data_IF_465843104593
#
_entry.id   IF_465843104593
#
_cell.length_a   1.000
_cell.length_b   1.000
_cell.length_c   1.000
_cell.angle_alpha   90.00
_cell.angle_beta   90.00
_cell.angle_gamma   90.00
#
_symmetry.space_group_name_H-M   'P 1'
#
loop_
_entity.id
_entity.type
_entity.pdbx_description
1 polymer ?
#
# COMPACT_ATOMS: atom_id res chain seq x y z
N UNK A 1 -24.77 -13.83 -31.96
CA UNK A 1 -23.45 -14.37 -30.64
C UNK A 1 -23.21 -13.41 -29.27
N UNK A 2 -23.28 -11.80 -30.44
CA UNK A 2 -22.96 -10.61 -29.04
C UNK A 2 -23.96 -9.74 -28.57
N UNK A 3 -25.06 -9.72 -30.16
CA UNK A 3 -26.34 -8.70 -29.60
C UNK A 3 -27.48 -9.74 -28.48
N UNK A 4 -27.27 -11.67 -28.79
CA UNK A 4 -27.87 -11.91 -28.26
C UNK A 4 -27.49 -11.97 -26.86
N UNK A 5 -26.47 -11.80 -26.34
CA UNK A 5 -25.78 -11.75 -24.94
C UNK A 5 -26.08 -10.07 -24.19
N UNK A 6 -26.60 -9.39 -25.25
CA UNK A 6 -26.97 -7.88 -24.37
C UNK A 6 -25.51 -7.48 -24.57
N UNK A 7 -24.27 -7.82 -25.28
CA UNK A 7 -23.09 -6.88 -25.03
C UNK A 7 -22.47 -5.79 -26.37
N UNK A 8 -23.17 -5.83 -26.70
CA UNK A 8 -23.49 -4.53 -27.49
C UNK A 8 -24.02 -3.00 -26.30
N UNK A 9 -22.82 -2.66 -25.46
CA UNK A 9 -23.30 -1.17 -25.08
C UNK A 9 -22.63 -0.14 -25.18
N UNK A 10 -23.30 1.05 -25.83
CA UNK A 10 -22.35 2.58 -26.12
C UNK A 10 -21.75 2.80 -27.25
N UNK A 11 -21.30 1.46 -27.97
CA UNK A 11 -20.87 1.58 -29.37
C UNK A 11 -21.55 2.01 -30.47
N UNK A 12 -21.15 3.14 -31.35
CA UNK A 12 -21.99 3.13 -32.38
C UNK A 12 -20.36 2.87 -33.75
N UNK A 13 -21.20 3.32 -34.61
CA UNK A 13 -20.21 3.50 -36.21
C UNK A 13 -18.59 4.75 -36.02
N UNK A 14 -18.82 5.46 -35.23
CA UNK A 14 -18.92 7.04 -34.66
C UNK A 14 -17.59 6.06 -33.97
N UNK A 15 -17.58 5.62 -33.22
CA UNK A 15 -17.04 5.38 -31.44
C UNK A 15 -16.19 4.53 -31.03
N UNK A 16 -16.65 3.28 -32.18
CA UNK A 16 -16.53 1.56 -32.29
C UNK A 16 -15.88 1.55 -33.63
N UNK A 17 -14.73 0.42 -33.84
CA UNK A 17 -14.37 0.26 -34.81
C UNK A 17 -15.02 -1.37 -35.62
N UNK A 18 -16.06 -1.26 -36.48
CA UNK A 18 -16.92 -2.28 -37.20
C UNK A 18 -16.47 -3.17 -38.13
N UNK A 19 -15.97 -4.19 -37.85
CA UNK A 19 -15.37 -5.55 -39.00
C UNK A 19 -16.66 -6.14 -39.95
N UNK A 20 -16.82 -6.33 -40.71
CA UNK A 20 -17.25 -6.96 -41.64
C UNK A 20 -16.48 -7.98 -42.53
N UNK A 21 -15.93 -8.47 -41.90
CA UNK A 21 -15.43 -10.52 -41.99
C UNK A 21 -16.80 -11.43 -43.00
N UNK A 22 -17.75 -11.72 -42.90
CA UNK A 22 -18.43 -12.41 -43.36
C UNK A 22 -19.89 -11.42 -43.99
N UNK A 23 -19.94 -11.88 -45.09
CA UNK A 23 -20.72 -11.86 -46.22
C UNK A 23 -22.17 -11.99 -45.52
N UNK A 24 -23.38 -11.50 -45.30
CA UNK A 24 -24.53 -12.26 -44.73
C UNK A 24 -25.94 -11.50 -45.82
N UNK A 25 -27.12 -11.94 -45.65
CA UNK A 25 -28.14 -11.60 -46.65
C UNK A 25 -28.52 -10.02 -46.15
N UNK A 26 -29.08 -9.53 -46.94
CA UNK A 26 -29.25 -7.91 -46.58
C UNK A 26 -30.47 -7.75 -45.46
N UNK A 27 -31.97 -8.56 -45.59
CA UNK A 27 -32.78 -8.52 -44.64
C UNK A 27 -31.87 -9.05 -43.13
N UNK A 28 -30.65 -9.65 -42.67
CA UNK A 28 -29.98 -10.24 -41.52
C UNK A 28 -29.34 -8.75 -41.05
N UNK A 29 -28.91 -8.39 -42.11
CA UNK A 29 -28.56 -6.63 -42.14
C UNK A 29 -29.13 -5.56 -41.53
N UNK A 30 -30.66 -5.43 -42.00
CA UNK A 30 -31.55 -4.52 -42.05
C UNK A 30 -32.35 -4.85 -40.67
N UNK A 31 -32.21 -6.03 -40.42
CA UNK A 31 -32.72 -6.78 -38.77
C UNK A 31 -31.41 -6.40 -37.52
N UNK A 32 -30.47 -6.34 -38.09
CA UNK A 32 -29.01 -5.98 -36.92
C UNK A 32 -29.25 -4.59 -37.06
N UNK A 33 -29.30 -3.58 -37.61
CA UNK A 33 -29.51 -2.12 -38.16
C UNK A 33 -30.55 -1.39 -37.24
N UNK A 34 -31.70 -2.52 -37.37
CA UNK A 34 -33.00 -2.05 -37.05
C UNK A 34 -33.16 -2.19 -35.15
N UNK A 35 -32.21 -3.48 -35.01
CA UNK A 35 -32.16 -3.70 -33.60
C UNK A 35 -30.90 -2.53 -32.90
N UNK A 36 -29.65 -2.32 -33.68
CA UNK A 36 -28.95 -1.15 -32.83
C UNK A 36 -29.70 0.87 -33.47
N UNK A 37 -30.65 0.26 -33.86
CA UNK A 37 -31.25 1.91 -34.36
C UNK A 37 -30.49 2.44 -35.08
N UNK A 38 -29.34 1.92 -36.11
CA UNK A 38 -28.54 2.66 -37.29
C UNK A 38 -29.18 2.98 -38.07
N UNK A 39 -29.32 3.64 -39.05
CA UNK A 39 -29.47 3.66 -40.65
C UNK A 39 -29.19 2.37 -41.54
N UNK A 40 -30.05 1.82 -42.21
CA UNK A 40 -29.83 0.89 -43.11
C UNK A 40 -28.69 0.87 -44.39
N UNK A 41 -27.82 0.25 -44.37
CA UNK A 41 -26.69 0.55 -45.69
C UNK A 41 -26.51 -0.88 -46.28
N UNK A 42 -26.35 -0.52 -47.35
CA UNK A 42 -26.15 -1.82 -48.65
C UNK A 42 -24.60 -2.26 -48.38
N UNK A 43 -24.35 -3.28 -48.12
CA UNK A 43 -22.93 -3.52 -47.92
C UNK A 43 -22.08 -4.67 -48.63
N UNK A 44 -21.99 -4.03 -49.75
CA UNK A 44 -21.32 -5.07 -50.73
C UNK A 44 -19.86 -6.02 -50.57
N UNK A 45 -19.17 -4.95 -50.16
CA UNK A 45 -17.83 -5.34 -50.18
C UNK A 45 -17.46 -5.58 -48.51
N UNK A 46 -17.12 -6.60 -47.98
CA UNK A 46 -15.99 -6.83 -46.47
C UNK A 46 -14.81 -6.03 -46.60
N UNK A 47 -14.63 -5.60 -44.91
CA UNK A 47 -13.84 -4.73 -44.46
C UNK A 47 -14.71 -3.46 -43.55
N UNK A 48 -14.19 -2.55 -43.14
CA UNK A 48 -14.72 -1.69 -41.95
C UNK A 48 -16.08 -0.68 -42.71
N UNK A 49 -17.57 -1.04 -41.54
CA UNK A 49 -18.28 0.14 -41.53
C UNK A 49 -18.78 1.14 -40.78
N UNK A 50 -17.11 1.85 -40.82
CA UNK A 50 -17.49 2.80 -39.70
C UNK A 50 -17.54 4.08 -40.85
N UNK A 51 -18.31 5.51 -40.54
CA UNK A 51 -18.33 6.63 -40.48
C UNK A 51 -17.42 7.29 -41.31
N UNK A 52 -16.57 7.04 -40.58
CA UNK A 52 -15.27 7.82 -40.72
C UNK A 52 -14.18 6.63 -41.26
N UNK A 53 -13.43 7.22 -42.24
CA UNK A 53 -12.12 6.13 -42.67
C UNK A 53 -11.33 5.69 -41.37
N UNK A 54 -10.46 4.85 -41.29
CA UNK A 54 -9.55 4.59 -40.63
C UNK A 54 -8.75 5.66 -41.04
N UNK A 55 -8.10 5.85 -39.76
CA UNK A 55 -6.75 7.18 -40.07
C UNK A 55 -5.66 6.16 -39.93
N UNK A 56 -5.23 5.00 -39.84
CA UNK A 56 -4.33 3.78 -39.46
C UNK A 56 -4.94 2.82 -40.15
N UNK A 57 -4.23 1.95 -40.87
CA UNK A 57 -4.50 0.18 -41.21
C UNK A 57 -4.58 -0.58 -40.16
N UNK A 58 -3.60 -0.06 -39.30
CA UNK A 58 -3.69 -0.65 -37.76
C UNK A 58 -4.10 0.00 -36.86
N UNK A 59 -5.33 0.28 -36.62
CA UNK A 59 -5.76 1.41 -36.05
C UNK A 59 -6.67 0.46 -35.18
N UNK A 60 -6.94 -0.73 -35.25
CA UNK A 60 -7.86 -1.73 -34.03
C UNK A 60 -6.84 -2.20 -32.97
N UNK A 61 -5.53 -2.24 -33.37
CA UNK A 61 -4.43 -2.91 -32.56
C UNK A 61 -4.05 -2.04 -31.84
N UNK A 62 -3.84 -0.34 -32.50
CA UNK A 62 -3.92 1.02 -31.63
C UNK A 62 -4.44 1.30 -30.39
N UNK A 63 -6.04 1.11 -30.67
CA UNK A 63 -6.97 0.81 -29.77
C UNK A 63 -6.98 0.12 -28.71
N UNK A 64 -6.61 -1.37 -28.81
CA UNK A 64 -6.29 -2.51 -28.11
C UNK A 64 -5.30 -1.83 -27.25
N UNK A 65 -3.89 -1.41 -27.65
CA UNK A 65 -2.67 -0.73 -27.27
C UNK A 65 -2.93 0.49 -26.03
N UNK A 66 -3.86 1.27 -26.28
CA UNK A 66 -4.26 2.27 -25.56
C UNK A 66 -4.73 2.19 -24.28
N UNK A 67 -6.37 0.55 -24.60
CA UNK A 67 -6.83 0.05 -23.64
C UNK A 67 -5.94 -0.12 -22.43
N UNK A 68 -4.44 -1.10 -23.15
CA UNK A 68 -4.09 -1.65 -22.32
C UNK A 68 -3.28 -0.16 -21.42
N UNK A 69 -2.96 0.70 -21.89
CA UNK A 69 -1.94 1.50 -21.42
C UNK A 69 -3.18 2.40 -20.48
N UNK A 70 -4.24 2.08 -20.61
CA UNK A 70 -5.14 2.82 -19.83
C UNK A 70 -5.60 2.59 -18.25
N UNK A 71 -5.67 1.20 -18.72
CA UNK A 71 -6.15 0.51 -17.46
C UNK A 71 -5.27 -0.23 -16.60
N UNK A 72 -3.55 0.16 -17.62
CA UNK A 72 -2.08 0.39 -16.39
C UNK A 72 -2.08 1.41 -15.82
N UNK A 73 -2.37 2.11 -16.19
CA UNK A 73 -2.43 3.99 -15.76
C UNK A 73 -3.42 3.83 -14.23
N UNK A 74 -4.03 2.80 -14.29
CA UNK A 74 -5.27 2.86 -13.06
C UNK A 74 -3.73 2.21 -11.68
N UNK A 75 -2.97 2.17 -11.95
CA UNK A 75 -1.59 1.31 -11.21
C UNK A 75 -0.98 2.40 -9.91
N UNK A 76 -1.14 3.74 -10.78
CA UNK A 76 -1.06 4.92 -10.18
C UNK A 76 0.15 5.09 -9.89
N UNK A 77 0.91 4.12 -9.50
CA UNK A 77 2.75 4.56 -10.45
C UNK A 77 3.07 4.50 -11.70
N UNK A 78 4.15 5.06 -12.21
CA UNK A 78 5.27 4.97 -13.31
C UNK A 78 6.00 3.39 -13.22
N UNK A 79 5.73 2.54 -14.16
CA UNK A 79 6.32 1.32 -14.34
C UNK A 79 7.67 1.64 -14.98
N UNK A 80 8.95 1.04 -14.55
CA UNK A 80 9.76 1.09 -15.13
C UNK A 80 10.60 -0.77 -15.60
N UNK A 81 9.80 -1.04 -16.47
CA UNK A 81 9.87 -2.14 -17.20
C UNK A 81 8.85 -2.08 -18.44
N UNK A 82 8.60 -3.84 -18.79
CA UNK A 82 8.08 -4.17 -20.09
C UNK A 82 6.97 -4.82 -19.99
N UNK A 83 5.63 -4.73 -20.37
CA UNK A 83 4.47 -5.46 -20.40
C UNK A 83 4.59 -5.78 -22.04
N UNK A 84 3.97 -6.89 -21.71
CA UNK A 84 3.83 -8.12 -23.12
C UNK A 84 2.37 -8.25 -22.94
N UNK A 85 1.58 -8.37 -23.64
CA UNK A 85 -0.31 -8.57 -23.86
C UNK A 85 -0.40 -9.56 -25.13
N UNK A 86 -1.00 -10.54 -24.53
CA UNK A 86 -1.51 -11.53 -25.50
C UNK A 86 -3.26 -11.47 -25.43
N UNK A 87 -3.67 -11.19 -26.21
CA UNK A 87 -5.00 -11.08 -26.65
C UNK A 87 -5.99 -10.64 -25.20
N UNK A 88 -5.16 -8.97 -24.66
CA UNK A 88 -6.04 -8.10 -23.58
C UNK A 88 -6.81 -7.97 -23.69
N UNK A 89 -7.87 -7.64 -22.42
CA UNK A 89 -9.11 -7.22 -22.54
C UNK A 89 -9.11 -6.31 -21.02
N UNK A 90 -10.03 -5.33 -21.01
CA UNK A 90 -10.39 -5.01 -19.52
C UNK A 90 -10.67 -5.24 -18.20
N UNK A 91 -10.92 -6.39 -18.80
CA UNK A 91 -11.39 -7.71 -17.60
C UNK A 91 -9.59 -8.16 -16.80
N UNK A 92 -9.13 -7.90 -17.73
CA UNK A 92 -7.54 -8.85 -17.18
C UNK A 92 -6.58 -8.20 -17.09
N UNK A 93 -6.80 -6.75 -17.65
CA UNK A 93 -5.54 -5.76 -17.31
C UNK A 93 -5.99 -5.06 -16.05
N UNK A 94 -7.27 -4.60 -16.09
CA UNK A 94 -7.70 -4.06 -14.72
C UNK A 94 -6.97 -5.11 -13.38
N UNK A 95 -7.74 -6.71 -13.39
CA UNK A 95 -7.17 -7.41 -12.62
C UNK A 95 -5.80 -7.14 -11.96
N UNK A 96 -4.57 -7.19 -13.39
CA UNK A 96 -3.54 -7.05 -13.17
C UNK A 96 -2.95 -5.66 -12.37
N UNK A 97 -3.41 -4.69 -13.21
CA UNK A 97 -3.14 -3.39 -12.26
C UNK A 97 -3.73 -3.44 -10.83
N UNK A 98 -4.65 -4.02 -10.60
CA UNK A 98 -4.88 -4.36 -8.62
C UNK A 98 -4.16 -4.88 -8.14
N UNK A 99 -3.46 -5.96 -8.53
CA UNK A 99 -2.61 -6.77 -8.26
C UNK A 99 -1.12 -5.97 -8.13
N UNK A 100 -0.63 -5.75 -9.15
CA UNK A 100 0.47 -4.67 -9.10
C UNK A 100 0.41 -3.62 -7.68
N UNK A 101 -0.84 -2.65 -7.87
CA UNK A 101 -1.19 -1.82 -7.32
C UNK A 101 -1.36 -1.85 -5.49
N UNK A 102 -1.84 -3.36 -5.34
CA UNK A 102 -1.76 -3.87 -4.27
C UNK A 102 -0.08 -4.14 -3.38
N UNK A 103 0.35 -4.79 -4.20
CA UNK A 103 1.93 -4.91 -4.32
C UNK A 103 2.76 -4.01 -4.04
N UNK A 104 2.86 -2.92 -5.00
CA UNK A 104 2.99 -1.88 -4.90
C UNK A 104 2.77 -1.08 -3.26
N UNK A 105 1.50 -1.24 -2.63
CA UNK A 105 1.45 -0.47 -1.21
C UNK A 105 1.95 -1.79 -0.22
N UNK A 106 2.07 -2.81 -0.39
CA UNK A 106 2.83 -3.97 0.25
C UNK A 106 4.31 -3.44 0.39
N UNK A 107 4.88 -3.05 -0.97
CA UNK A 107 6.50 -3.04 -0.82
C UNK A 107 6.33 -1.29 -0.58
N UNK A 108 5.46 -0.32 -0.15
CA UNK A 108 5.81 0.67 0.01
C UNK A 108 6.55 1.20 1.00
N UNK A 109 6.12 -0.05 2.16
CA UNK A 109 7.13 -0.17 3.76
C UNK A 109 8.29 -0.84 3.48
N UNK A 110 9.41 -0.52 3.30
CA UNK A 110 10.68 -1.09 2.93
C UNK A 110 10.81 -1.20 4.23
N UNK A 111 11.47 -2.43 4.98
CA UNK A 111 12.71 -2.15 5.95
C UNK A 111 13.58 -1.15 6.52
N UNK A 112 13.73 -0.58 6.98
CA UNK A 112 14.88 0.03 7.23
C UNK A 112 15.87 -0.98 7.27
N UNK A 113 17.20 -0.43 6.58
CA UNK A 113 18.64 -0.94 6.60
C UNK A 113 19.16 -1.03 8.06
N UNK A 114 19.43 -2.06 8.68
CA UNK A 114 19.91 -2.37 10.23
C UNK A 114 21.25 -2.86 10.18
N UNK A 115 21.94 -2.17 10.07
CA UNK A 115 23.80 -2.27 10.08
C UNK A 115 24.02 -2.17 11.41
N UNK A 116 24.13 -3.40 12.40
CA UNK A 116 24.72 -2.94 14.10
C UNK A 116 26.39 -2.36 14.64
N UNK A 117 27.26 -2.58 13.14
CA UNK A 117 28.30 -1.78 13.16
C UNK A 117 28.51 -0.51 13.34
N UNK A 118 27.12 0.13 12.99
CA UNK A 118 27.07 1.34 13.30
C UNK A 118 26.70 2.06 14.53
N UNK A 119 27.15 3.37 14.91
CA UNK A 119 26.89 4.18 15.64
C UNK A 119 25.56 4.07 15.48
N UNK A 120 24.27 4.43 17.01
CA UNK A 120 23.35 4.65 17.05
C UNK A 120 23.20 6.37 17.17
N UNK A 121 21.75 6.84 16.87
CA UNK A 121 21.68 8.09 16.54
C UNK A 121 21.17 8.53 18.37
N UNK A 122 20.46 7.41 18.94
CA UNK A 122 20.13 7.36 20.17
C UNK A 122 20.89 5.92 21.01
N UNK A 123 21.24 5.90 21.98
CA UNK A 123 21.45 5.06 22.48
C UNK A 123 20.59 4.77 23.80
N UNK A 124 20.91 3.91 25.04
CA UNK A 124 19.91 3.55 25.69
C UNK A 124 19.92 4.53 27.33
N UNK A 125 21.08 4.69 26.92
CA UNK A 125 21.07 6.25 27.84
C UNK A 125 20.76 7.17 27.76
N UNK A 126 20.71 7.91 26.31
CA UNK A 126 20.53 9.16 25.68
C UNK A 126 18.52 9.01 25.75
N UNK A 127 18.25 7.92 25.41
CA UNK A 127 16.88 7.19 25.53
C UNK A 127 15.96 7.19 27.09
N UNK A 128 16.91 7.08 27.74
CA UNK A 128 16.28 7.18 29.18
C UNK A 128 16.58 8.36 29.93
N UNK A 129 17.18 9.36 29.56
CA UNK A 129 16.84 10.49 29.44
C UNK A 129 15.82 11.27 29.13
N UNK A 130 15.69 10.72 27.89
CA UNK A 130 14.22 11.36 27.41
C UNK A 130 12.73 10.99 27.59
N UNK A 131 12.53 9.41 27.90
CA UNK A 131 11.76 8.64 28.61
C UNK A 131 11.58 7.99 29.88
N UNK A 132 10.11 8.20 30.58
CA UNK A 132 10.23 8.44 31.55
C UNK A 132 10.55 6.48 32.33
N UNK A 133 9.82 5.70 31.16
CA UNK A 133 9.41 4.09 31.23
C UNK A 133 10.96 3.63 31.26
N UNK A 134 11.02 2.74 32.59
CA UNK A 134 11.84 1.76 32.90
C UNK A 134 11.64 0.61 33.41
N UNK A 135 12.54 -0.18 33.48
CA UNK A 135 12.37 -1.71 33.45
C UNK A 135 11.09 -2.22 34.08
N UNK A 136 10.37 -2.86 33.99
CA UNK A 136 10.44 -4.00 32.43
C UNK A 136 9.63 -3.28 31.65
N UNK A 137 9.38 -2.02 31.37
CA UNK A 137 8.20 -1.69 30.42
C UNK A 137 9.18 -0.61 29.40
N UNK A 138 10.48 0.05 29.60
CA UNK A 138 11.22 0.88 28.81
C UNK A 138 11.20 -0.83 27.46
N UNK A 139 10.87 -0.59 26.28
CA UNK A 139 11.14 -1.72 25.23
C UNK A 139 11.26 -1.36 23.98
N UNK A 140 12.53 0.23 24.12
CA UNK A 140 13.42 0.51 22.76
C UNK A 140 14.68 0.80 23.80
N UNK A 141 15.63 0.23 22.58
CA UNK A 141 17.20 -0.22 22.93
C UNK A 141 17.74 0.88 22.26
N UNK A 142 17.91 1.34 21.02
CA UNK A 142 18.42 2.42 20.89
C UNK A 142 17.56 3.18 19.23
N UNK A 143 18.00 3.89 18.50
CA UNK A 143 17.85 4.85 17.61
C UNK A 143 18.87 4.84 16.31
N UNK A 144 17.83 4.44 15.98
CA UNK A 144 19.16 4.05 14.55
C UNK A 144 19.30 5.22 12.96
N UNK A 145 17.65 5.93 12.97
CA UNK A 145 17.70 7.15 12.21
C UNK A 145 16.76 8.05 12.72
N UNK A 146 16.65 9.13 12.81
CA UNK A 146 15.71 10.32 12.86
C UNK A 146 15.95 11.25 11.26
N UNK A 147 14.80 11.70 10.65
CA UNK A 147 14.39 11.87 9.69
C UNK A 147 13.44 13.67 10.22
N UNK A 148 13.32 14.53 9.52
CA UNK A 148 12.41 15.30 10.04
C UNK A 148 10.65 15.17 9.64
N UNK A 149 9.93 13.95 9.82
CA UNK A 149 8.89 13.60 10.56
C UNK A 149 8.89 12.28 10.29
N UNK A 150 10.02 11.05 10.82
CA UNK A 150 9.88 10.03 11.12
C UNK A 150 11.30 9.56 11.66
N UNK A 151 11.46 8.10 12.49
CA UNK A 151 12.29 7.93 13.41
C UNK A 151 12.08 6.46 13.31
N UNK A 152 13.22 6.06 13.15
CA UNK A 152 13.64 4.26 13.16
C UNK A 152 14.05 3.72 14.66
N UNK A 153 13.62 2.99 15.45
CA UNK A 153 14.04 2.31 16.73
C UNK A 153 14.43 1.02 16.56
N UNK A 154 15.05 0.49 17.75
CA UNK A 154 15.69 -0.87 17.37
C UNK A 154 15.40 -2.02 18.83
N UNK A 155 14.53 -2.63 18.67
CA UNK A 155 14.17 -3.29 19.70
C UNK A 155 14.74 -5.40 20.02
N UNK A 156 15.54 -5.75 20.53
CA UNK A 156 16.11 -6.82 20.62
C UNK A 156 14.98 -7.44 21.50
N UNK A 157 14.86 -8.91 21.00
CA UNK A 157 13.93 -9.67 21.89
C UNK A 157 14.97 -10.54 22.23
N UNK A 158 14.57 -10.97 23.66
CA UNK A 158 15.83 -12.08 24.74
C UNK A 158 14.45 -13.30 25.08
N UNK A 159 14.99 -13.97 25.32
CA UNK A 159 14.21 -15.45 26.00
C UNK A 159 14.24 -14.84 27.66
N UNK A 160 15.18 -13.91 27.63
CA UNK A 160 15.42 -13.75 29.43
C UNK A 160 14.42 -12.34 29.22
N UNK A 161 13.57 -12.09 28.57
CA UNK A 161 12.54 -10.81 29.26
C UNK A 161 11.14 -11.47 29.97
N UNK A 162 11.04 -11.48 30.62
CA UNK A 162 10.18 -11.38 32.02
C UNK A 162 8.43 -11.88 31.58
N UNK A 163 8.07 -11.39 30.05
CA UNK A 163 6.50 -11.79 29.98
C UNK A 163 6.72 -13.23 28.89
N UNK A 164 7.88 -13.58 28.68
CA UNK A 164 8.06 -15.26 28.00
C UNK A 164 7.72 -16.14 29.18
N UNK A 165 7.94 -15.62 30.21
CA UNK A 165 7.49 -16.95 31.51
C UNK A 165 6.05 -17.13 31.73
N UNK A 166 5.33 -16.17 30.90
CA UNK A 166 3.95 -16.70 31.10
C UNK A 166 3.54 -16.68 29.51
N UNK A 167 4.15 -15.85 28.18
CA UNK A 167 3.04 -16.11 26.92
C UNK A 167 4.59 -16.44 25.94
N UNK A 168 4.21 -17.90 25.81
CA UNK A 168 3.97 -18.59 26.32
C UNK A 168 4.77 -19.52 27.14
N UNK A 169 4.34 -20.76 28.23
CA UNK A 169 5.68 -21.23 28.95
C UNK A 169 6.28 -22.24 27.47
N UNK A 170 5.57 -23.19 26.83
CA UNK A 170 6.10 -23.58 25.92
C UNK A 170 6.67 -23.35 24.20
N UNK A 171 5.95 -22.07 24.30
CA UNK A 171 6.06 -20.84 23.05
C UNK A 171 5.82 -19.80 23.28
N UNK A 172 7.55 -19.55 23.21
CA UNK A 172 7.85 -17.68 23.74
C UNK A 172 7.48 -16.71 22.54
N UNK A 173 6.37 -16.51 22.69
CA UNK A 173 6.24 -15.12 21.67
C UNK A 173 5.83 -13.71 22.37
N UNK A 174 6.74 -12.95 21.95
CA UNK A 174 6.52 -11.59 21.98
C UNK A 174 4.96 -11.13 22.27
N UNK A 175 4.33 -10.72 23.18
CA UNK A 175 2.57 -10.33 23.66
C UNK A 175 2.97 -8.79 22.00
N UNK A 176 1.92 -8.95 21.22
CA UNK A 176 1.71 -7.99 20.24
C UNK A 176 1.14 -6.82 21.03
N UNK A 177 0.64 -6.45 21.99
CA UNK A 177 0.39 -5.29 22.73
C UNK A 177 1.99 -4.53 22.88
N UNK A 178 2.73 -5.73 23.64
CA UNK A 178 4.04 -4.70 23.83
C UNK A 178 4.27 -4.30 22.45
N UNK A 179 4.80 -4.95 21.32
CA UNK A 179 4.73 -4.38 19.96
C UNK A 179 4.47 -2.97 19.76
N UNK A 180 3.21 -2.73 19.79
CA UNK A 180 2.50 -1.42 20.17
C UNK A 180 3.03 -0.42 21.06
N UNK A 181 3.31 -0.61 22.57
CA UNK A 181 4.12 -0.20 23.44
C UNK A 181 5.49 0.66 22.97
N UNK A 182 5.83 -0.86 22.26
CA UNK A 182 7.10 -0.27 21.78
C UNK A 182 7.48 0.86 20.45
N UNK A 183 6.54 0.61 20.00
CA UNK A 183 6.04 1.50 18.76
C UNK A 183 5.76 3.32 19.04
N UNK A 184 5.11 2.84 20.63
CA UNK A 184 4.42 4.64 20.81
C UNK A 184 5.84 4.80 21.57
N UNK A 185 6.52 4.17 22.06
CA UNK A 185 7.99 4.91 22.85
C UNK A 185 8.85 5.34 21.73
N UNK A 186 8.61 4.42 20.40
CA UNK A 186 9.72 5.11 19.93
C UNK A 186 9.36 6.01 18.66
N UNK A 187 8.16 6.37 19.01
CA UNK A 187 7.29 7.77 18.22
C UNK A 187 7.12 8.37 18.87
N UNK A 188 7.21 8.70 20.42
CA UNK A 188 7.26 9.51 21.67
C UNK A 188 8.45 10.18 21.60
N UNK A 189 10.19 9.54 21.19
CA UNK A 189 11.16 9.83 20.90
C UNK A 189 11.31 11.24 19.98
N UNK A 190 10.56 10.46 18.96
CA UNK A 190 10.65 11.61 17.42
C UNK A 190 10.26 13.23 18.14
N UNK A 191 8.95 13.27 18.57
CA UNK A 191 7.86 13.48 19.53
C UNK A 191 8.93 14.53 20.66
N UNK A 192 9.43 13.99 21.54
CA UNK A 192 10.05 14.53 22.31
C UNK A 192 11.46 15.39 22.18
N UNK A 193 12.04 14.74 21.01
CA UNK A 193 13.60 15.27 20.46
C UNK A 193 13.30 16.44 19.91
N UNK A 194 11.97 16.95 19.85
CA UNK A 194 11.61 18.38 19.47
C UNK A 194 10.75 19.31 20.40
N UNK A 195 10.86 18.87 21.68
CA UNK A 195 10.80 20.09 22.66
C UNK A 195 11.60 19.68 23.97
N UNK A 196 11.55 21.51 24.20
CA UNK A 196 12.34 21.90 25.25
C UNK A 196 12.45 21.28 26.47
N UNK A 197 13.24 20.22 27.22
CA UNK A 197 12.67 19.49 28.58
C UNK A 197 12.07 18.49 28.81
N UNK A 198 12.41 17.73 27.64
CA UNK A 198 11.51 16.87 27.74
C UNK A 198 10.87 16.04 28.67
N UNK A 199 11.88 16.00 29.45
CA UNK A 199 11.12 15.19 31.03
C UNK A 199 10.74 15.67 32.06
N UNK A 200 9.95 16.72 31.57
CA UNK A 200 8.57 17.49 32.09
C UNK A 200 7.43 16.94 31.35
N UNK A 201 7.37 16.08 29.81
CA UNK A 201 6.40 15.58 29.06
C UNK A 201 6.27 13.99 29.17
N UNK A 202 5.02 13.94 29.19
CA UNK A 202 4.20 12.68 29.31
C UNK A 202 3.44 12.25 27.90
N UNK A 203 3.31 11.07 27.66
CA UNK A 203 3.17 11.06 26.08
C UNK A 203 2.08 9.74 26.55
N UNK A 204 0.56 10.29 26.37
CA UNK A 204 -0.59 9.22 26.90
C UNK A 204 -1.13 8.72 25.36
N UNK A 205 -1.70 7.62 25.30
CA UNK A 205 -2.05 6.73 24.48
C UNK A 205 -3.45 7.61 24.17
N UNK A 206 -4.31 8.25 23.20
CA UNK A 206 -5.52 8.45 23.06
C UNK A 206 -6.19 7.47 22.43
N UNK A 207 -5.55 6.96 21.16
CA UNK A 207 -6.28 6.16 20.14
C UNK A 207 -5.53 5.74 19.41
N UNK A 208 -5.74 3.80 19.32
CA UNK A 208 -4.85 3.11 18.40
C UNK A 208 -6.02 2.30 17.52
N UNK A 209 -5.42 2.26 16.43
CA UNK A 209 -6.36 2.11 15.43
C UNK A 209 -5.85 0.86 13.75
N UNK A 210 -6.31 0.31 13.43
CA UNK A 210 -5.75 -0.58 11.66
C UNK A 210 -5.15 -1.57 12.68
N UNK A 211 -4.64 -1.98 13.43
CA UNK A 211 -3.57 -3.10 13.98
C UNK A 211 -3.70 -4.17 13.36
N UNK A 212 -2.56 -4.37 12.63
CA UNK A 212 -2.67 -5.73 12.23
C UNK A 212 -1.17 -6.39 12.81
N UNK A 213 -1.27 -8.00 13.50
CA UNK A 213 -0.48 -8.63 13.66
C UNK A 213 0.03 -10.00 12.30
N UNK A 214 1.07 -9.78 11.91
CA UNK A 214 0.84 -10.62 10.50
C UNK A 214 1.83 -11.60 10.90
N UNK A 215 2.90 -11.94 11.66
CA UNK A 215 3.72 -12.56 12.50
C UNK A 215 4.37 -12.73 13.63
N UNK A 216 4.73 -13.90 14.04
CA UNK A 216 4.76 -14.36 15.59
C UNK A 216 6.50 -13.45 15.65
N UNK A 217 6.30 -12.62 16.80
CA UNK A 217 7.56 -12.14 16.85
C UNK A 217 8.48 -13.20 18.09
N UNK A 218 9.50 -13.73 18.37
CA UNK A 218 10.26 -14.82 19.06
C UNK A 218 11.39 -14.57 19.48
N UNK A 219 11.98 -14.98 20.78
CA UNK A 219 13.59 -14.45 21.43
C UNK A 219 14.65 -15.12 20.32
N UNK A 220 15.63 -13.87 20.05
CA UNK A 220 16.42 -14.03 18.71
C UNK A 220 16.19 -13.09 17.87
N UNK A 221 15.05 -12.32 17.52
CA UNK A 221 14.77 -11.47 16.50
C UNK A 221 15.10 -10.28 17.21
N UNK A 222 15.96 -9.05 16.09
CA UNK A 222 15.78 -8.03 16.13
C UNK A 222 14.36 -7.11 15.59
N UNK A 223 13.36 -6.74 16.45
CA UNK A 223 12.59 -5.53 15.86
C UNK A 223 13.26 -4.01 15.50
N UNK A 224 12.85 -3.84 14.24
CA UNK A 224 13.39 -2.42 13.69
C UNK A 224 11.51 -1.89 13.65
N UNK A 225 11.58 -0.87 14.27
CA UNK A 225 10.44 0.05 14.86
C UNK A 225 10.56 1.42 13.98
N UNK A 226 9.91 1.42 12.59
CA UNK A 226 9.69 2.62 11.77
C UNK A 226 8.47 2.97 11.90
N UNK A 227 8.40 4.53 12.30
CA UNK A 227 7.39 5.43 12.87
C UNK A 227 7.07 6.75 11.99
N UNK A 228 6.17 7.03 11.89
CA UNK A 228 6.10 8.28 10.66
C UNK A 228 5.09 9.12 11.57
N UNK A 229 5.19 10.75 11.64
CA UNK A 229 3.74 11.34 11.62
C UNK A 229 3.40 11.46 10.42
N UNK A 230 2.15 11.54 10.50
CA UNK A 230 0.64 11.41 9.78
C UNK A 230 0.27 12.78 9.48
N UNK A 231 0.30 13.64 10.92
CA UNK A 231 0.24 15.19 10.44
C UNK A 231 1.11 15.82 11.55
N UNK A 232 1.69 17.42 11.04
CA UNK A 232 2.32 17.84 11.82
C UNK A 232 1.23 18.29 13.40
N UNK A 233 2.61 17.92 14.41
CA UNK A 233 2.03 17.77 15.96
C UNK A 233 1.11 19.44 16.29
N UNK A 234 -0.32 19.43 16.61
CA UNK A 234 -1.36 19.96 16.90
C UNK A 234 -2.08 20.74 17.97
N UNK A 235 -1.89 20.95 19.24
CA UNK A 235 -2.19 21.10 20.36
C UNK A 235 -2.40 20.22 20.91
N UNK A 236 -0.66 19.96 21.32
CA UNK A 236 0.07 18.33 21.59
C UNK A 236 -0.71 16.86 21.31
N UNK A 237 -1.01 16.98 20.25
CA UNK A 237 -1.66 16.13 19.88
C UNK A 237 -0.70 15.12 18.53
N UNK A 238 -0.59 14.02 19.04
CA UNK A 238 0.54 13.84 17.65
C UNK A 238 -0.05 12.24 16.84
N UNK A 239 -0.41 12.43 15.23
CA UNK A 239 -1.08 11.05 14.61
C UNK A 239 0.01 10.53 14.32
N UNK A 240 0.79 9.31 14.28
CA UNK A 240 1.66 8.54 13.73
C UNK A 240 1.28 7.18 13.21
N UNK A 241 1.39 6.73 12.83
CA UNK A 241 2.26 5.50 11.69
C UNK A 241 3.07 4.55 12.02
N UNK A 242 2.90 3.18 12.36
CA UNK A 242 3.98 2.76 13.31
C UNK A 242 4.04 1.14 12.09
N UNK A 243 5.29 0.65 11.81
CA UNK A 243 5.41 -0.49 11.18
C UNK A 243 6.76 -1.38 12.13
N UNK A 244 6.15 -2.35 12.37
CA UNK A 244 7.54 -3.48 13.21
C UNK A 244 8.05 -4.32 12.01
N UNK A 245 9.40 -4.72 11.17
CA UNK A 245 10.25 -5.34 10.63
C UNK A 245 10.63 -6.54 11.40
N UNK A 246 10.79 -7.80 10.92
CA UNK A 246 12.19 -8.80 11.81
C UNK A 246 12.69 -9.25 10.12
N UNK A 247 13.64 -8.36 9.91
CA UNK A 247 14.52 -8.42 8.70
C UNK A 247 13.44 -7.69 7.78
N UNK A 248 13.27 -8.50 6.76
CA UNK A 248 12.67 -7.77 5.40
C UNK A 248 10.95 -8.41 5.72
N UNK A 249 10.55 -9.22 6.43
CA UNK A 249 9.15 -8.95 6.97
C UNK A 249 8.19 -8.01 7.86
N UNK A 250 7.49 -7.23 7.27
CA UNK A 250 6.66 -6.43 8.44
C UNK A 250 5.84 -7.53 9.11
N UNK A 251 6.14 -7.33 10.76
CA UNK A 251 5.25 -8.38 11.66
C UNK A 251 4.47 -7.99 12.27
N UNK A 252 4.46 -6.74 12.22
CA UNK A 252 3.01 -5.75 12.64
C UNK A 252 2.73 -4.35 12.25
N UNK A 253 1.65 -3.78 12.40
CA UNK A 253 1.41 -2.61 12.26
C UNK A 253 -0.06 -1.50 12.50
N UNK A 254 0.19 -0.62 13.08
CA UNK A 254 -0.57 0.29 13.70
C UNK A 254 -0.82 1.85 13.40
N UNK A 255 -1.95 2.44 13.35
CA UNK A 255 -2.03 3.83 13.79
C UNK A 255 -2.22 4.53 14.89
N UNK A 256 -1.45 5.34 15.05
CA UNK A 256 -2.52 5.91 16.45
C UNK A 256 -1.94 7.30 16.80
N UNK A 257 -2.96 7.52 18.00
CA UNK A 257 -2.71 9.07 18.50
C UNK A 257 -2.33 9.39 19.72
N UNK A 258 -1.42 9.64 20.31
CA UNK A 258 -1.07 10.59 21.24
C UNK A 258 -1.22 11.54 21.77
N UNK A 259 -1.99 11.92 23.27
CA UNK A 259 -1.45 13.44 23.85
C UNK A 259 -0.47 13.28 24.49
N UNK A 260 0.33 14.64 24.09
CA UNK A 260 1.49 15.05 24.59
C UNK A 260 0.90 16.09 25.98
N UNK A 261 1.16 15.96 27.20
CA UNK A 261 0.63 16.84 28.60
C UNK A 261 2.14 16.68 29.48
N UNK A 262 2.42 18.16 29.64
CA UNK A 262 3.21 18.78 30.69
C UNK A 262 2.73 17.67 32.19
N UNK A 263 4.15 17.70 32.69
CA UNK A 263 4.13 17.02 33.67
C UNK A 263 4.39 18.17 34.63
N UNK A 264 3.89 18.31 35.85
CA UNK A 264 3.49 19.75 36.86
C UNK A 264 5.09 19.80 37.37
#
# INVERSE_FOLDING_TARGET
>A
MLLQNNLIKGGDLDNAIVIYDKKIPQESLDKLADMLNIPHKNIQNLGYINNKPLVFDNEPARHKLIDVIGDIALIGKPIKGRIIATRPGHKINNQLARLIRKDIKMNEVQAPVYDPNLEPVMDINRIRELLPHRYPFLLVDKIIEIGGNYIVGVKNITTNEPFFQGHFPQEPVMPGVLQIEAMAQTGGLLVLNSVDEPDRYSTYFMKIDGVKFRHKVVPGDTLILRLELLAPIRRGISTMKGYVFVGDKLVSEAEFMAQIVKNK
#
